data_IF_770974526016
#
_entry.id   IF_770974526016
#
_cell.length_a   1.000
_cell.length_b   1.000
_cell.length_c   1.000
_cell.angle_alpha   90.00
_cell.angle_beta   90.00
_cell.angle_gamma   90.00
#
_symmetry.space_group_name_H-M   'P 1'
#
loop_
_entity.id
_entity.type
_entity.pdbx_description
1 polymer ?
#
# COMPACT_ATOMS: atom_id res chain seq x y z
N UNK A 1 13.92 6.45 -6.26
CA UNK A 1 14.38 7.43 -7.72
C UNK A 1 13.15 6.40 -8.61
N UNK A 2 13.62 5.36 -8.90
CA UNK A 2 13.14 3.79 -9.96
C UNK A 2 12.00 3.82 -9.32
N UNK A 3 10.67 3.62 -8.30
CA UNK A 3 9.78 3.66 -7.98
C UNK A 3 8.74 5.11 -8.40
N UNK A 4 9.45 5.69 -8.00
CA UNK A 4 8.67 6.98 -8.45
C UNK A 4 8.74 7.20 -9.94
N UNK A 5 9.54 6.88 -10.36
CA UNK A 5 9.68 7.12 -12.13
C UNK A 5 9.06 6.10 -12.88
N UNK A 6 8.62 4.64 -12.03
CA UNK A 6 7.93 3.90 -12.68
C UNK A 6 6.34 4.18 -12.67
N UNK A 7 5.71 4.63 -11.57
CA UNK A 7 4.91 5.53 -11.10
C UNK A 7 4.07 6.36 -12.32
N UNK A 8 5.09 7.37 -12.30
CA UNK A 8 5.01 8.45 -13.07
C UNK A 8 4.59 7.64 -14.59
N UNK A 9 5.28 7.12 -15.06
CA UNK A 9 5.21 6.33 -16.60
C UNK A 9 3.59 5.76 -16.68
N UNK A 10 3.52 5.01 -15.39
CA UNK A 10 2.43 4.17 -15.68
C UNK A 10 1.33 4.93 -15.20
N UNK A 11 0.94 6.18 -14.56
CA UNK A 11 0.51 7.37 -14.77
C UNK A 11 0.00 8.43 -15.94
N UNK A 12 1.12 8.14 -16.58
CA UNK A 12 0.75 8.89 -17.78
C UNK A 12 0.18 8.05 -19.38
N UNK A 13 0.93 6.75 -18.89
CA UNK A 13 0.60 5.51 -19.68
C UNK A 13 -1.15 5.22 -19.78
N UNK A 14 -1.55 5.42 -18.18
CA UNK A 14 -2.98 5.35 -18.05
C UNK A 14 -3.70 6.49 -18.37
N UNK A 15 -3.67 8.07 -18.76
CA UNK A 15 -4.29 8.82 -19.22
C UNK A 15 -4.18 8.95 -20.47
N UNK A 16 -3.20 8.56 -21.08
CA UNK A 16 -3.53 8.52 -22.67
C UNK A 16 -4.45 7.33 -23.60
N UNK A 17 -5.27 6.74 -22.75
CA UNK A 17 -6.21 5.67 -22.57
C UNK A 17 -7.87 6.21 -22.72
N UNK A 18 -8.18 6.15 -24.04
CA UNK A 18 -9.06 6.77 -24.20
C UNK A 18 -10.39 6.25 -22.89
N UNK A 19 -10.39 4.76 -22.66
CA UNK A 19 -11.34 4.33 -22.19
C UNK A 19 -11.43 4.32 -20.33
N UNK A 20 -10.02 5.34 -19.60
CA UNK A 20 -10.22 5.92 -18.47
C UNK A 20 -10.85 6.64 -18.50
N UNK A 21 -11.26 7.68 -18.97
CA UNK A 21 -12.54 9.22 -19.09
C UNK A 21 -13.50 8.89 -19.30
N UNK A 22 -13.53 7.20 -19.72
CA UNK A 22 -15.41 6.62 -19.23
C UNK A 22 -15.74 6.47 -18.02
N UNK A 23 -14.61 6.66 -16.98
CA UNK A 23 -15.11 5.89 -15.34
C UNK A 23 -15.55 7.54 -14.53
N UNK A 24 -16.60 6.53 -14.11
CA UNK A 24 -17.04 7.98 -13.39
C UNK A 24 -16.62 8.63 -12.54
N UNK A 25 -17.23 9.83 -11.93
CA UNK A 25 -16.88 10.75 -10.52
C UNK A 25 -16.60 10.34 -9.60
N UNK A 26 -17.32 9.44 -9.29
CA UNK A 26 -17.29 8.71 -7.77
C UNK A 26 -16.47 7.29 -7.73
N UNK A 27 -16.11 6.90 -8.90
CA UNK A 27 -14.75 6.26 -9.13
C UNK A 27 -13.55 6.91 -9.16
N UNK A 28 -13.62 7.99 -9.78
CA UNK A 28 -11.92 8.88 -9.65
C UNK A 28 -12.30 9.30 -8.25
N UNK A 29 -13.27 9.92 -7.72
CA UNK A 29 -13.27 10.42 -6.05
C UNK A 29 -12.60 9.29 -4.91
N UNK A 30 -12.91 7.94 -5.31
CA UNK A 30 -12.45 6.86 -4.51
C UNK A 30 -11.07 6.64 -4.84
N UNK A 31 -10.25 6.54 -5.63
CA UNK A 31 -9.09 6.12 -6.33
C UNK A 31 -8.71 7.02 -6.21
N UNK A 32 -8.71 8.41 -6.30
CA UNK A 32 -8.07 9.31 -5.78
C UNK A 32 -7.70 9.67 -4.05
N UNK A 33 -8.91 9.93 -3.59
CA UNK A 33 -8.92 9.76 -1.89
C UNK A 33 -7.98 8.21 -1.26
N UNK A 34 -8.23 6.71 -2.01
CA UNK A 34 -7.00 6.05 -1.85
C UNK A 34 -5.69 6.21 -2.20
N UNK A 35 -5.26 6.81 -3.44
CA UNK A 35 -3.85 7.22 -4.06
C UNK A 35 -3.36 7.91 -2.58
N UNK A 36 -3.78 9.17 -2.36
CA UNK A 36 -4.05 10.07 -1.37
C UNK A 36 -3.23 9.52 -0.39
N UNK A 37 -4.55 9.16 0.89
CA UNK A 37 -3.93 8.02 1.86
C UNK A 37 -3.04 7.20 2.03
N UNK A 38 -3.31 6.36 0.81
CA UNK A 38 -2.16 5.19 0.88
C UNK A 38 -0.96 6.05 0.57
N UNK A 39 -0.72 6.78 -0.40
CA UNK A 39 0.53 7.10 -0.96
C UNK A 39 1.30 8.73 -0.09
N UNK A 40 0.26 8.99 0.99
CA UNK A 40 1.06 10.31 1.70
C UNK A 40 0.50 9.94 3.47
N UNK A 41 -0.54 9.57 3.59
CA UNK A 41 -0.69 9.85 4.74
C UNK A 41 -0.53 8.30 5.75
N UNK A 42 -0.39 6.85 5.14
CA UNK A 42 0.10 5.67 5.51
C UNK A 42 1.54 5.92 5.78
N UNK A 43 2.42 6.59 4.69
CA UNK A 43 4.15 6.66 4.96
C UNK A 43 4.52 7.96 6.26
N UNK A 44 3.74 9.01 6.08
CA UNK A 44 3.77 9.62 7.56
C UNK A 44 3.47 9.27 8.72
N UNK A 45 1.89 8.72 8.55
CA UNK A 45 1.89 7.51 10.29
C UNK A 45 3.08 6.75 10.22
N UNK A 46 3.39 6.00 9.43
CA UNK A 46 4.70 5.09 9.33
C UNK A 46 5.84 5.52 10.18
N UNK A 47 6.25 6.85 9.80
CA UNK A 47 7.47 7.70 10.13
C UNK A 47 7.33 7.93 11.27
N UNK A 48 6.24 8.79 11.80
CA UNK A 48 5.57 9.36 12.85
C UNK A 48 5.15 8.70 13.99
N UNK A 49 4.01 7.99 13.55
CA UNK A 49 3.58 6.81 14.63
C UNK A 49 4.18 5.49 15.05
N UNK A 50 4.26 4.85 14.18
CA UNK A 50 4.63 3.56 13.74
C UNK A 50 5.96 2.94 14.45
N UNK A 51 6.82 3.97 13.81
CA UNK A 51 8.22 3.95 14.14
C UNK A 51 8.78 4.25 15.75
N UNK A 52 8.79 5.77 15.55
CA UNK A 52 8.30 6.00 17.48
C UNK A 52 7.38 5.25 18.26
N UNK A 53 6.43 4.37 17.91
CA UNK A 53 5.84 3.26 18.80
C UNK A 53 6.17 1.87 18.90
N UNK A 54 7.50 1.84 18.04
CA UNK A 54 8.73 0.41 18.21
C UNK A 54 9.46 1.35 18.70
N UNK A 55 10.12 2.11 18.66
CA UNK A 55 11.16 2.42 19.71
C UNK A 55 10.53 2.92 21.06
N UNK A 56 9.48 2.54 21.49
CA UNK A 56 8.78 3.04 23.05
C UNK A 56 8.53 1.84 23.26
N UNK A 57 8.08 0.78 22.18
CA UNK A 57 7.64 -0.82 23.08
C UNK A 57 8.64 -1.48 22.62
N UNK A 58 9.83 -1.05 22.36
CA UNK A 58 11.03 -1.97 21.65
C UNK A 58 12.65 -1.36 21.97
N UNK A 59 12.65 -0.72 22.84
CA UNK A 59 13.89 0.43 23.40
C UNK A 59 15.44 -0.30 23.17
N UNK A 60 15.56 -1.21 23.19
CA UNK A 60 16.56 -2.35 23.15
C UNK A 60 17.20 -3.18 21.53
N UNK A 61 15.76 -3.02 20.84
CA UNK A 61 15.82 -3.57 19.05
C UNK A 61 16.17 -2.45 18.66
N UNK A 62 16.67 -0.78 18.98
CA UNK A 62 16.91 0.01 17.96
C UNK A 62 18.09 -0.54 17.18
N UNK A 63 18.26 -0.12 15.67
CA UNK A 63 19.34 -1.10 15.30
C UNK A 63 19.32 -2.47 14.94
N UNK A 64 18.46 -3.11 15.17
CA UNK A 64 18.77 -4.60 15.58
C UNK A 64 18.95 -5.46 14.26
N UNK A 65 18.07 -4.86 13.41
CA UNK A 65 17.99 -5.08 11.64
C UNK A 65 18.52 -4.06 11.07
N UNK A 66 19.97 -4.31 10.48
CA UNK A 66 20.72 -3.65 9.60
C UNK A 66 20.94 -4.90 8.77
N UNK A 67 20.10 -3.99 7.57
CA UNK A 67 20.49 -4.87 6.35
C UNK A 67 20.89 -4.27 5.43
N UNK A 68 21.44 -4.50 4.27
CA UNK A 68 21.90 -3.57 2.78
C UNK A 68 20.60 -3.65 2.15
N UNK A 69 20.94 -2.84 1.46
CA UNK A 69 19.89 -2.45 0.80
C UNK A 69 19.44 -3.79 -0.21
N UNK A 70 20.35 -4.74 -0.66
CA UNK A 70 20.30 -5.74 -1.38
C UNK A 70 19.86 -6.79 -0.43
N UNK A 71 20.14 -6.86 0.70
CA UNK A 71 19.38 -7.99 1.79
C UNK A 71 17.65 -7.71 1.99
N UNK A 72 17.49 -6.17 2.19
CA UNK A 72 16.48 -5.44 2.31
C UNK A 72 15.52 -5.77 0.99
N UNK A 73 15.63 -5.19 -0.37
CA UNK A 73 15.00 -5.54 -1.04
C UNK A 73 14.64 -7.58 -1.20
N UNK A 74 15.11 -8.28 -1.02
CA UNK A 74 15.02 -9.58 -1.15
C UNK A 74 14.38 -9.97 0.05
N UNK A 75 14.00 -9.39 1.17
CA UNK A 75 13.39 -10.00 2.33
C UNK A 75 12.27 -9.12 2.02
N UNK A 76 12.14 -8.24 1.30
CA UNK A 76 10.36 -7.52 0.86
C UNK A 76 10.01 -8.16 -0.08
N UNK A 77 10.87 -8.58 -1.61
CA UNK A 77 10.67 -9.32 -2.08
C UNK A 77 9.85 -10.25 -1.98
N UNK A 78 10.82 -11.24 -0.73
CA UNK A 78 10.57 -12.59 -1.16
C UNK A 78 9.75 -12.72 0.29
N UNK A 79 9.67 -12.41 1.13
CA UNK A 79 8.97 -12.95 2.84
C UNK A 79 7.82 -11.63 2.87
N UNK A 80 7.74 -10.86 2.97
CA UNK A 80 7.24 -9.39 2.51
C UNK A 80 6.11 -9.64 2.19
N UNK A 81 6.45 -9.47 0.46
CA UNK A 81 5.29 -9.84 -0.27
C UNK A 81 4.33 -11.38 -0.03
N UNK A 82 5.26 -12.65 0.28
CA UNK A 82 4.50 -13.73 0.40
C UNK A 82 3.67 -13.68 1.72
N UNK A 83 4.02 -12.56 2.78
CA UNK A 83 3.04 -12.51 3.52
C UNK A 83 1.85 -11.27 3.26
N UNK A 84 2.12 -10.95 2.50
CA UNK A 84 1.43 -10.06 2.15
C UNK A 84 0.01 -10.50 1.32
N UNK A 85 0.90 -11.76 0.57
CA UNK A 85 -0.18 -12.40 -0.49
C UNK A 85 -1.20 -13.30 0.68
N UNK A 86 -0.80 -13.56 1.64
CA UNK A 86 -1.39 -14.22 2.87
C UNK A 86 -2.60 -13.23 3.61
N UNK A 87 -2.02 -11.96 3.54
CA UNK A 87 -2.92 -10.76 4.15
C UNK A 87 -3.54 -10.50 3.43
N UNK A 88 -3.46 -10.45 1.74
CA UNK A 88 -4.82 -10.23 1.18
C UNK A 88 -6.07 -11.33 0.66
N UNK A 89 -5.21 -13.02 0.95
CA UNK A 89 -5.76 -14.05 1.28
C UNK A 89 -6.81 -13.90 2.44
N UNK A 90 -6.44 -13.56 3.63
CA UNK A 90 -7.19 -13.23 5.02
C UNK A 90 -8.47 -12.12 4.77
N UNK A 91 -7.94 -10.59 4.02
CA UNK A 91 -9.01 -9.98 3.41
C UNK A 91 -9.60 -10.56 2.47
N UNK A 92 -10.04 -11.82 1.72
CA UNK A 92 -11.19 -12.63 1.25
C UNK A 92 -11.58 -13.47 2.16
N UNK A 93 -11.19 -13.38 3.21
CA UNK A 93 -12.51 -14.38 4.06
C UNK A 93 -13.80 -13.48 4.47
N UNK A 94 -14.77 -14.78 4.83
CA UNK A 94 -15.90 -13.71 5.42
C UNK A 94 -16.23 -13.20 6.31
N UNK A 95 -14.67 -12.70 7.32
CA UNK A 95 -14.48 -12.04 8.28
C UNK A 95 -14.19 -10.68 8.05
N UNK A 96 -12.93 -10.65 7.10
CA UNK A 96 -12.73 -9.30 6.68
C UNK A 96 -12.48 -8.66 5.13
N UNK A 97 -13.78 -9.90 4.59
CA UNK A 97 -14.30 -8.96 3.55
C UNK A 97 -14.83 -7.88 3.21
N UNK A 98 -15.46 -7.23 4.31
CA UNK A 98 -16.42 -6.06 4.57
C UNK A 98 -15.12 -4.94 4.32
N UNK A 99 -14.09 -5.11 4.77
CA UNK A 99 -12.57 -4.14 4.70
C UNK A 99 -12.27 -4.31 2.98
N UNK A 100 -12.38 -5.35 2.16
CA UNK A 100 -11.15 -5.32 0.97
C UNK A 100 -12.49 -5.21 0.03
N UNK A 101 -14.38 -5.19 0.12
CA UNK A 101 -14.79 -5.19 -1.01
C UNK A 101 -14.45 -3.96 -1.56
N UNK A 102 -14.30 -2.99 -1.16
CA UNK A 102 -14.49 -1.28 -1.92
C UNK A 102 -13.34 -2.19 -3.05
N UNK A 103 -12.15 -2.52 -2.82
CA UNK A 103 -10.95 -2.79 -3.77
C UNK A 103 -11.62 -3.49 -5.09
N UNK A 104 -12.75 -4.30 -4.87
CA UNK A 104 -13.11 -5.18 -6.03
C UNK A 104 -14.08 -4.40 -6.39
N UNK A 105 -15.09 -3.14 -5.99
CA UNK A 105 -15.44 -2.39 -7.00
C UNK A 105 -15.18 -1.96 -8.36
N UNK A 106 -13.78 -2.45 -8.38
CA UNK A 106 -12.82 -1.31 -9.55
C UNK A 106 -13.56 -2.14 -10.95
N UNK A 107 -14.34 -0.36 -11.92
CA UNK A 107 -14.91 -0.84 -12.67
C UNK A 107 -13.94 -0.62 -14.22
N UNK A 108 -12.50 -0.25 -14.31
CA UNK A 108 -11.53 0.31 -15.03
C UNK A 108 -10.32 -0.23 -14.97
N UNK A 109 -9.78 -1.27 -15.39
CA UNK A 109 -8.16 -1.42 -15.27
C UNK A 109 -6.81 -0.07 -15.32
N UNK A 110 -6.95 0.34 -14.19
CA UNK A 110 -5.76 1.42 -14.24
C UNK A 110 -5.04 1.61 -12.83
N UNK A 111 -3.78 2.31 -13.32
CA UNK A 111 -2.69 2.71 -12.03
C UNK A 111 -3.40 2.94 -10.65
N UNK A 112 -4.51 4.01 -10.67
CA UNK A 112 -5.49 4.57 -9.65
C UNK A 112 -5.70 3.77 -8.79
N UNK A 113 -6.90 2.89 -9.67
CA UNK A 113 -7.57 1.53 -9.18
C UNK A 113 -6.75 0.82 -8.21
N UNK A 114 -4.96 0.84 -8.40
CA UNK A 114 -4.44 -0.10 -7.08
C UNK A 114 -4.35 0.12 -5.99
N UNK A 115 -4.81 1.69 -5.22
CA UNK A 115 -5.22 2.25 -4.17
C UNK A 115 -6.16 2.26 -3.61
N UNK A 116 -7.50 1.66 -4.59
CA UNK A 116 -9.24 1.59 -4.21
C UNK A 116 -8.97 0.50 -2.95
N UNK A 117 -9.27 1.37 -1.90
CA UNK A 117 -9.40 0.36 -0.41
C UNK A 117 -10.49 1.11 0.00
N UNK A 118 -10.95 0.81 1.12
CA UNK A 118 -11.64 1.68 2.24
C UNK A 118 -10.49 2.03 3.34
N UNK A 119 -10.65 3.05 4.07
CA UNK A 119 -9.49 3.88 4.29
C UNK A 119 -8.73 2.93 5.44
N UNK A 120 -9.81 2.15 6.78
CA UNK A 120 -9.70 1.20 7.64
C UNK A 120 -8.95 0.26 7.07
N UNK A 121 -8.67 -0.08 5.16
CA UNK A 121 -8.04 -1.01 5.06
C UNK A 121 -7.22 -1.21 4.90
N UNK A 122 -6.30 -0.24 4.92
CA UNK A 122 -4.22 0.26 4.72
C UNK A 122 -4.15 0.06 6.04
N UNK A 123 -5.22 0.05 7.03
CA UNK A 123 -4.00 -0.17 8.62
C UNK A 123 -3.59 -1.70 9.12
N UNK A 124 -4.86 -2.59 7.88
CA UNK A 124 -4.39 -3.76 8.45
C UNK A 124 -3.77 -4.64 7.19
N UNK A 125 -3.32 -3.89 6.14
CA UNK A 125 -2.01 -3.79 4.69
C UNK A 125 -0.71 -4.01 5.75
N UNK A 126 0.39 -5.28 5.83
CA UNK A 126 1.21 -5.81 6.49
C UNK A 126 2.00 -4.47 6.43
N UNK A 127 2.24 -4.29 5.24
CA UNK A 127 3.36 -3.37 4.75
C UNK A 127 3.41 -2.04 5.76
N UNK A 128 2.52 -1.19 6.00
CA UNK A 128 2.31 -0.32 7.01
C UNK A 128 3.21 -0.66 8.34
N UNK A 129 3.34 -2.26 8.93
CA UNK A 129 4.03 -2.39 9.94
C UNK A 129 5.44 -3.18 10.34
N UNK A 130 5.02 -3.85 8.57
CA UNK A 130 6.44 -3.98 8.76
C UNK A 130 7.85 -3.44 7.70
N UNK A 131 7.49 -2.37 7.44
CA UNK A 131 8.17 -1.21 6.81
C UNK A 131 9.22 -0.20 7.56
N UNK A 132 8.81 -0.05 9.01
CA UNK A 132 8.82 0.41 9.68
C UNK A 132 10.20 0.11 10.43
N UNK A 133 10.46 -1.44 10.32
CA UNK A 133 11.41 -2.05 11.34
C UNK A 133 12.96 -1.90 10.81
N UNK A 134 13.25 -1.47 9.37
CA UNK A 134 14.60 -1.79 8.16
C UNK A 134 14.31 -0.61 7.38
#
# INVERSE_FOLDING_TARGET
MIVFITFWILTILTLTRQDVWKTSWQDWLLDMTGLLFQGLVIPVLQITVVYQGYKFILPHWENSINLTSIAAFILSFVLIDYLYYWNHRLLHSSWFWHLHKVHHTVTQRNVFGTSRNTLWTSFFIIYLWVHSLF
#
